data_IF_954678120463
#
_entry.id   IF_954678120463
#
_cell.length_a   1.000
_cell.length_b   1.000
_cell.length_c   1.000
_cell.angle_alpha   90.00
_cell.angle_beta   90.00
_cell.angle_gamma   90.00
#
_symmetry.space_group_name_H-M   'P 1'
#
loop_
_entity.id
_entity.type
_entity.pdbx_description
1 polymer ?
#
# COMPACT_ATOMS: atom_id res chain seq x y z
N UNK A 1 -16.96 -26.30 -17.40
CA UNK A 1 -17.17 -25.58 -16.27
C UNK A 1 -16.66 -24.45 -16.13
N UNK A 2 -17.68 -23.21 -16.15
CA UNK A 2 -16.88 -22.14 -15.82
C UNK A 2 -16.70 -22.19 -14.36
N UNK A 3 -15.71 -21.72 -13.72
CA UNK A 3 -15.59 -21.57 -12.06
C UNK A 3 -16.24 -20.09 -11.84
N UNK A 4 -17.74 -20.22 -11.91
CA UNK A 4 -18.44 -19.30 -11.05
C UNK A 4 -17.86 -18.70 -10.01
N UNK A 5 -17.71 -17.19 -10.08
CA UNK A 5 -17.48 -16.36 -8.67
C UNK A 5 -17.77 -16.73 -7.44
N UNK A 6 -16.99 -17.12 -6.43
CA UNK A 6 -17.57 -17.39 -5.15
C UNK A 6 -18.28 -16.17 -4.38
N UNK A 7 -19.54 -16.46 -3.98
CA UNK A 7 -20.20 -15.38 -3.54
C UNK A 7 -20.75 -16.15 -2.03
N UNK A 8 -21.22 -14.56 -1.09
CA UNK A 8 -22.02 -15.14 0.13
C UNK A 8 -23.34 -15.68 -0.25
N UNK A 9 -23.41 -17.19 0.37
CA UNK A 9 -24.99 -17.44 0.38
C UNK A 9 -26.00 -17.06 1.22
N UNK A 10 -26.06 -15.69 2.13
CA UNK A 10 -26.76 -15.07 3.08
C UNK A 10 -27.33 -13.98 2.81
N UNK A 11 -28.52 -13.73 3.48
CA UNK A 11 -29.04 -11.83 3.22
C UNK A 11 -28.07 -10.76 3.54
N UNK A 12 -26.73 -10.87 3.83
CA UNK A 12 -25.96 -10.07 3.56
C UNK A 12 -25.14 -9.73 2.35
N UNK A 13 -25.57 -10.56 1.29
CA UNK A 13 -24.91 -9.84 -0.03
C UNK A 13 -25.81 -8.94 -0.48
N UNK A 14 -24.75 -8.21 -1.07
CA UNK A 14 -24.96 -6.96 -1.52
C UNK A 14 -25.33 -6.41 -2.74
N UNK A 15 -26.52 -6.45 -3.49
CA UNK A 15 -27.01 -5.66 -4.23
C UNK A 15 -27.33 -4.53 -4.69
N UNK A 16 -26.45 -3.91 -4.94
CA UNK A 16 -26.76 -2.56 -5.10
C UNK A 16 -26.13 -2.01 -7.01
N UNK A 17 -27.38 -1.13 -7.27
CA UNK A 17 -27.49 -0.86 -8.72
C UNK A 17 -26.44 0.11 -9.26
N UNK A 18 -26.18 0.92 -8.37
CA UNK A 18 -24.56 1.88 -8.60
C UNK A 18 -23.40 1.30 -9.37
N UNK A 19 -22.41 1.88 -10.42
CA UNK A 19 -21.73 1.77 -11.04
C UNK A 19 -20.19 1.84 -10.13
N UNK A 20 -19.29 1.43 -10.84
CA UNK A 20 -17.92 1.84 -9.97
C UNK A 20 -17.94 3.51 -10.63
N UNK A 21 -18.45 3.73 -10.97
CA UNK A 21 -18.32 5.48 -11.20
C UNK A 21 -19.17 5.99 -10.21
N UNK A 22 -20.01 5.39 -9.58
CA UNK A 22 -21.31 6.14 -8.65
C UNK A 22 -20.27 6.07 -7.09
N UNK A 23 -19.42 5.33 -7.03
CA UNK A 23 -18.68 5.60 -5.76
C UNK A 23 -17.14 6.44 -5.69
N UNK A 24 -16.66 7.07 -6.93
CA UNK A 24 -15.53 7.90 -6.99
C UNK A 24 -14.91 8.42 -5.97
N UNK A 25 -16.04 8.67 -4.85
CA UNK A 25 -15.76 9.92 -3.53
C UNK A 25 -16.45 9.38 -2.81
N UNK A 26 -17.20 8.58 -2.75
CA UNK A 26 -18.44 7.88 -1.68
C UNK A 26 -18.31 6.54 -1.35
N UNK A 27 -18.31 6.25 0.35
CA UNK A 27 -18.64 4.42 0.27
C UNK A 27 -20.28 4.40 0.37
N UNK A 28 -20.43 3.12 0.16
CA UNK A 28 -21.99 2.16 0.31
C UNK A 28 -23.32 3.34 0.72
N UNK A 29 -22.77 3.90 1.94
CA UNK A 29 -23.62 4.62 2.78
C UNK A 29 -23.76 6.20 2.49
N UNK A 30 -22.96 6.73 1.54
CA UNK A 30 -22.89 7.84 0.92
C UNK A 30 -21.73 8.86 1.81
N UNK A 31 -21.13 7.79 2.47
CA UNK A 31 -19.74 9.39 3.46
C UNK A 31 -19.17 9.38 2.39
N UNK A 32 -18.34 10.46 2.75
CA UNK A 32 -16.94 10.71 2.11
C UNK A 32 -15.95 9.86 2.72
N UNK A 33 -14.57 9.44 1.51
CA UNK A 33 -13.41 8.88 2.06
C UNK A 33 -12.81 9.27 2.45
N UNK A 34 -12.24 10.88 3.48
CA UNK A 34 -11.66 11.06 4.00
C UNK A 34 -12.08 10.77 4.91
N UNK A 35 -13.64 11.06 5.42
CA UNK A 35 -14.45 11.31 6.79
C UNK A 35 -13.83 9.87 7.57
N UNK A 36 -14.79 8.48 6.16
CA UNK A 36 -14.25 7.36 6.61
C UNK A 36 -13.00 6.86 6.65
N UNK A 37 -11.67 7.33 6.27
CA UNK A 37 -10.07 7.46 6.54
C UNK A 37 -9.56 7.85 7.82
N UNK A 38 -10.50 8.78 8.33
CA UNK A 38 -10.32 9.42 9.71
C UNK A 38 -11.27 8.85 10.67
N UNK A 39 -12.47 8.57 10.71
CA UNK A 39 -12.96 7.69 11.41
C UNK A 39 -12.26 6.25 11.64
N UNK A 40 -12.05 5.55 10.81
CA UNK A 40 -11.65 4.17 10.44
C UNK A 40 -10.01 3.99 11.28
N UNK A 41 -8.99 5.35 11.09
CA UNK A 41 -7.75 5.24 12.09
C UNK A 41 -8.50 5.70 13.46
N UNK A 42 -8.82 6.12 14.13
CA UNK A 42 -9.40 6.76 15.23
C UNK A 42 -10.36 5.80 15.85
N UNK A 43 -10.85 4.80 15.40
CA UNK A 43 -11.56 3.46 15.86
C UNK A 43 -10.72 2.67 16.39
N UNK A 44 -9.86 2.18 15.17
CA UNK A 44 -8.20 1.51 15.53
C UNK A 44 -7.59 2.28 16.64
N UNK A 45 -7.64 3.38 17.06
CA UNK A 45 -6.60 4.08 18.04
C UNK A 45 -7.53 3.76 19.58
N UNK A 46 -8.60 3.72 19.08
CA UNK A 46 -9.45 3.36 20.12
C UNK A 46 -9.93 2.15 20.60
N UNK A 47 -8.87 0.99 20.13
CA UNK A 47 -9.13 -0.16 20.30
C UNK A 47 -10.45 -0.74 19.63
N UNK A 48 -11.36 -0.01 18.88
CA UNK A 48 -12.46 -0.75 18.69
C UNK A 48 -12.72 -1.41 17.49
N UNK A 49 -12.59 -2.63 17.80
CA UNK A 49 -12.28 -3.87 16.27
C UNK A 49 -14.00 -3.89 15.56
N UNK A 50 -15.10 -3.82 16.25
CA UNK A 50 -15.83 -3.65 15.73
C UNK A 50 -16.55 -2.48 14.78
N UNK A 51 -16.13 -1.47 14.93
CA UNK A 51 -16.28 -0.01 14.52
C UNK A 51 -15.33 0.16 13.48
N UNK A 52 -14.52 -0.22 13.55
CA UNK A 52 -13.16 -0.71 12.60
C UNK A 52 -13.27 -1.19 11.63
N UNK A 53 -14.35 -2.42 12.00
CA UNK A 53 -14.68 -3.66 11.26
C UNK A 53 -15.61 -3.00 10.33
N UNK A 54 -16.42 -1.96 10.70
CA UNK A 54 -17.62 -1.03 10.32
C UNK A 54 -17.02 -0.17 9.13
N UNK A 55 -16.04 0.81 9.40
CA UNK A 55 -15.42 1.74 8.62
C UNK A 55 -14.65 0.94 7.64
N UNK A 56 -14.02 0.03 7.50
CA UNK A 56 -13.35 -1.30 6.72
C UNK A 56 -14.47 -1.77 6.02
N UNK A 57 -15.43 -2.14 6.02
CA UNK A 57 -16.59 -2.93 5.72
C UNK A 57 -17.28 -1.98 4.15
N UNK A 58 -17.57 -0.64 5.15
CA UNK A 58 -17.94 0.60 3.95
C UNK A 58 -17.32 1.11 2.89
N UNK A 59 -15.67 0.88 2.88
CA UNK A 59 -15.11 0.79 2.24
C UNK A 59 -14.99 -0.42 1.34
N UNK A 60 -14.77 -1.37 1.59
CA UNK A 60 -14.58 -2.71 0.49
C UNK A 60 -16.40 -2.45 -0.27
N UNK A 61 -17.61 -2.43 0.48
CA UNK A 61 -18.89 -1.97 0.08
C UNK A 61 -19.29 -1.14 -1.34
N UNK A 62 -17.81 0.48 -1.22
CA UNK A 62 -17.71 0.58 -2.29
C UNK A 62 -16.68 0.58 -3.15
N UNK A 63 -15.89 -0.83 -3.25
CA UNK A 63 -15.15 -0.75 -4.52
C UNK A 63 -13.56 -0.23 -3.82
N UNK A 64 -13.39 0.34 -2.75
CA UNK A 64 -12.38 1.17 -2.52
C UNK A 64 -10.91 0.03 -1.83
N UNK A 65 -10.92 -0.62 -2.30
CA UNK A 65 -10.21 -1.86 -2.21
C UNK A 65 -8.47 -1.03 -1.53
N UNK A 66 -7.74 -0.53 -2.87
CA UNK A 66 -6.68 -0.22 -2.50
C UNK A 66 -6.73 1.34 -1.38
N UNK A 67 -7.41 2.31 -1.44
CA UNK A 67 -7.51 2.84 -0.63
C UNK A 67 -7.84 2.59 1.47
N UNK A 68 -8.20 1.37 1.60
CA UNK A 68 -8.41 0.84 2.63
C UNK A 68 -6.97 -0.01 2.79
N UNK A 69 -6.22 -0.36 1.73
CA UNK A 69 -5.02 -0.74 1.91
C UNK A 69 -4.19 0.43 2.06
N UNK A 70 -3.90 1.36 1.50
CA UNK A 70 -3.29 2.39 1.79
C UNK A 70 -3.70 3.17 3.32
N UNK A 71 -4.98 2.61 3.86
CA UNK A 71 -5.10 2.84 5.50
C UNK A 71 -4.54 2.03 6.61
N UNK A 72 -4.32 1.01 5.78
CA UNK A 72 -3.34 -0.45 6.77
C UNK A 72 -2.20 -0.25 7.05
N UNK A 73 -1.21 0.33 5.71
CA UNK A 73 -0.16 0.40 5.37
C UNK A 73 0.48 1.29 6.11
N UNK A 74 -0.14 2.67 5.77
CA UNK A 74 -0.30 3.83 6.85
C UNK A 74 0.02 3.73 8.50
N UNK A 75 -0.89 3.09 9.07
CA UNK A 75 -1.60 3.02 10.32
C UNK A 75 -0.29 2.07 10.87
N UNK A 76 0.19 1.25 9.77
CA UNK A 76 1.43 -0.06 10.62
C UNK A 76 2.28 0.78 10.60
N UNK A 77 2.73 1.18 10.05
CA UNK A 77 4.30 1.89 9.85
C UNK A 77 4.10 3.12 10.41
N UNK A 78 3.13 3.97 10.76
CA UNK A 78 3.08 5.27 11.58
C UNK A 78 2.54 4.80 13.17
N UNK A 79 2.11 4.08 13.61
CA UNK A 79 1.87 3.60 14.90
C UNK A 79 2.07 2.59 15.67
N UNK A 80 2.55 1.53 14.67
CA UNK A 80 2.70 0.30 15.28
C UNK A 80 4.08 -0.34 15.17
N UNK A 81 4.68 0.00 13.86
CA UNK A 81 6.11 -0.03 13.68
C UNK A 81 6.95 -1.13 14.50
N UNK A 82 8.08 -1.00 14.47
CA UNK A 82 9.05 -1.61 15.83
C UNK A 82 7.98 -2.09 16.91
N UNK A 83 6.98 -1.66 17.49
CA UNK A 83 5.65 -2.63 18.01
C UNK A 83 5.59 -3.76 18.00
N UNK A 84 5.01 -3.85 16.58
CA UNK A 84 5.01 -5.53 16.37
C UNK A 84 5.38 -5.43 14.76
N UNK A 85 6.89 -6.10 14.61
CA UNK A 85 7.19 -5.76 13.12
C UNK A 85 7.00 -7.07 12.04
N UNK A 86 5.94 -7.71 12.59
CA UNK A 86 5.81 -9.38 11.89
C UNK A 86 4.78 -8.76 11.28
N UNK A 87 4.04 -7.36 11.27
CA UNK A 87 2.79 -7.05 11.04
C UNK A 87 2.98 -6.58 9.66
N UNK A 88 4.70 -6.33 9.20
CA UNK A 88 4.50 -5.74 7.53
C UNK A 88 4.56 -7.55 6.74
N UNK A 89 5.12 -8.31 7.22
CA UNK A 89 4.95 -9.69 6.53
C UNK A 89 3.47 -10.44 6.56
N UNK A 90 2.82 -10.34 7.47
CA UNK A 90 1.65 -10.71 7.76
C UNK A 90 0.98 -10.09 6.70
N UNK A 91 0.81 -8.49 6.51
CA UNK A 91 -0.08 -8.03 5.87
C UNK A 91 0.66 -8.17 3.47
N UNK A 92 2.00 -8.18 3.58
CA UNK A 92 2.21 -8.72 2.62
C UNK A 92 1.63 -9.98 2.40
N UNK A 93 1.52 -11.02 3.24
CA UNK A 93 0.89 -12.37 2.86
C UNK A 93 -0.66 -11.81 2.83
N UNK A 94 -1.11 -11.52 3.12
CA UNK A 94 -2.60 -10.87 3.02
C UNK A 94 -2.83 -10.34 2.02
N UNK A 95 -1.93 -9.29 1.28
CA UNK A 95 -1.73 -8.83 0.02
C UNK A 95 -1.55 -9.95 -1.12
N UNK A 96 -0.65 -10.73 -1.32
CA UNK A 96 -0.84 -11.70 -2.08
C UNK A 96 -2.28 -12.48 -2.07
N UNK A 97 -2.60 -12.66 -1.08
CA UNK A 97 -4.22 -13.66 -1.57
C UNK A 97 -5.14 -12.53 -1.91
N UNK A 98 -5.25 -10.94 -1.68
CA UNK A 98 -6.10 -10.09 -2.54
C UNK A 98 -5.75 -10.41 -3.86
N UNK A 99 -4.49 -10.07 -4.41
CA UNK A 99 -3.72 -9.97 -5.44
C UNK A 99 -4.39 -11.09 -6.35
N UNK A 100 -4.14 -12.85 -5.87
CA UNK A 100 -4.03 -13.63 -6.43
C UNK A 100 -5.77 -14.31 -6.91
N UNK A 101 -6.68 -13.41 -5.79
CA UNK A 101 -8.14 -13.53 -6.32
C UNK A 101 -8.13 -12.05 -6.85
N UNK A 102 -8.10 -11.48 -7.18
CA UNK A 102 -7.73 -10.48 -8.88
C UNK A 102 -7.49 -10.67 -9.26
N UNK A 103 -6.25 -11.34 -10.05
CA UNK A 103 -5.94 -11.95 -11.24
C UNK A 103 -6.57 -12.98 -11.54
N UNK A 104 -7.35 -13.69 -10.97
CA UNK A 104 -8.20 -14.78 -11.59
C UNK A 104 -8.85 -14.19 -12.32
N UNK A 105 -9.39 -13.00 -11.78
CA UNK A 105 -10.93 -12.08 -13.30
C UNK A 105 -11.44 -12.92 -13.54
N UNK A 106 -12.42 -13.36 -12.07
CA UNK A 106 -13.50 -13.89 -12.38
C UNK A 106 -14.96 -13.12 -11.70
N UNK A 107 -14.51 -11.79 -12.10
CA UNK A 107 -15.60 -10.71 -12.06
C UNK A 107 -15.65 -9.85 -13.54
N UNK A 108 -16.69 -9.02 -13.56
CA UNK A 108 -16.78 -8.19 -14.00
C UNK A 108 -16.58 -6.76 -13.57
N UNK A 109 -16.31 -6.17 -12.73
CA UNK A 109 -15.88 -5.19 -11.78
C UNK A 109 -15.66 -5.40 -10.61
N UNK A 110 -14.93 -4.74 -9.90
CA UNK A 110 -14.28 -4.72 -8.54
C UNK A 110 -15.38 -4.72 -7.40
N UNK A 111 -16.82 -4.24 -7.65
CA UNK A 111 -17.28 -3.86 -6.45
C UNK A 111 -17.81 -5.52 -6.38
N UNK A 112 -18.06 -6.62 -7.33
CA UNK A 112 -18.61 -8.04 -7.25
C UNK A 112 -17.70 -8.43 -5.86
N UNK A 113 -16.39 -8.57 -5.54
CA UNK A 113 -15.70 -8.73 -4.94
C UNK A 113 -15.94 -8.17 -3.40
N UNK A 114 -16.96 -7.49 -3.35
CA UNK A 114 -17.49 -7.07 -1.97
C UNK A 114 -18.27 -8.05 -1.35
N UNK A 115 -19.32 -9.17 -2.04
CA UNK A 115 -19.49 -10.35 -1.56
C UNK A 115 -18.85 -11.58 -1.90
N UNK A 116 -17.12 -11.47 -1.79
CA UNK A 116 -16.51 -12.91 -2.05
C UNK A 116 -16.51 -12.77 -0.43
N UNK A 117 -16.34 -13.94 0.06
CA UNK A 117 -16.04 -14.33 1.76
C UNK A 117 -15.06 -14.32 2.29
N UNK A 118 -13.74 -14.63 1.41
CA UNK A 118 -12.58 -14.93 1.50
C UNK A 118 -12.62 -12.96 2.02
N UNK A 119 -12.28 -12.04 0.52
CA UNK A 119 -12.37 -10.91 0.49
C UNK A 119 -13.07 -10.28 2.52
N UNK A 120 -14.42 -10.65 2.71
CA UNK A 120 -14.95 -10.17 3.47
C UNK A 120 -14.27 -10.38 4.96
N UNK A 121 -13.61 -11.70 4.93
CA UNK A 121 -12.83 -12.58 6.21
C UNK A 121 -11.70 -11.95 6.45
N UNK A 122 -11.33 -11.72 5.31
CA UNK A 122 -9.67 -11.35 5.29
C UNK A 122 -9.51 -10.14 5.58
N UNK A 123 -10.42 -8.86 5.00
CA UNK A 123 -10.06 -7.46 5.50
C UNK A 123 -10.67 -7.24 7.03
N UNK A 124 -11.59 -8.13 7.65
CA UNK A 124 -12.07 -8.17 8.91
C UNK A 124 -10.84 -8.90 9.80
N UNK A 125 -10.32 -9.99 9.40
CA UNK A 125 -9.12 -9.94 10.61
C UNK A 125 -8.43 -9.17 9.88
N UNK A 126 -7.54 -8.58 9.10
CA UNK A 126 -6.95 -7.06 8.95
C UNK A 126 -6.59 -6.30 10.26
N UNK A 127 -8.15 -6.21 9.82
CA UNK A 127 -8.64 -4.78 10.84
C UNK A 127 -8.63 -5.08 12.19
N UNK A 128 -8.62 -5.89 12.84
CA UNK A 128 -8.87 -6.81 14.25
C UNK A 128 -7.14 -7.25 14.57
N UNK A 129 -6.40 -7.70 13.85
CA UNK A 129 -5.02 -7.68 13.71
C UNK A 129 -4.50 -5.95 14.37
N UNK A 130 -4.92 -5.79 13.30
CA UNK A 130 -4.01 -4.00 13.57
C UNK A 130 -4.94 -3.55 14.50
N UNK A 131 -5.71 -3.62 15.14
CA UNK A 131 -6.67 -2.88 16.38
C UNK A 131 -6.05 -3.26 17.73
N UNK A 132 -5.81 -4.83 17.72
CA UNK A 132 -5.26 -5.44 18.76
C UNK A 132 -3.42 -5.19 18.72
N UNK A 133 -3.06 -4.85 17.95
CA UNK A 133 -1.44 -4.54 17.73
C UNK A 133 -0.81 -3.59 19.30
N UNK A 134 -0.14 -3.67 19.48
CA UNK A 134 1.14 -3.37 20.21
C UNK A 134 1.59 -2.04 19.54
N UNK A 135 1.80 -0.95 20.18
CA UNK A 135 1.97 0.41 19.20
C UNK A 135 2.89 1.41 19.69
N UNK A 136 3.69 1.71 18.91
CA UNK A 136 4.54 2.87 19.63
C UNK A 136 4.22 4.09 19.63
N UNK A 137 5.32 5.04 20.06
CA UNK A 137 5.57 7.08 19.90
C UNK A 137 5.15 6.68 18.13
N UNK A 138 3.81 7.85 17.53
CA UNK A 138 3.91 7.80 16.03
C UNK A 138 4.94 8.75 15.71
N UNK A 139 5.75 7.92 14.70
CA UNK A 139 6.75 8.52 13.71
C UNK A 139 5.81 9.26 12.70
N UNK A 140 6.60 10.88 13.09
CA UNK A 140 6.42 11.91 12.66
C UNK A 140 6.71 12.27 11.56
N UNK A 141 6.24 13.23 10.56
CA UNK A 141 7.13 13.73 9.24
C UNK A 141 8.16 14.18 9.50
N UNK A 142 9.49 14.21 9.16
CA UNK A 142 10.26 15.25 8.95
C UNK A 142 9.81 16.34 8.37
N UNK A 143 9.90 17.83 8.42
CA UNK A 143 9.83 18.79 7.91
C UNK A 143 11.23 19.51 7.35
N UNK A 144 11.04 19.47 5.52
CA UNK A 144 11.66 20.15 5.39
C UNK A 144 11.22 21.63 4.64
N UNK A 145 12.63 22.68 4.77
CA UNK A 145 12.12 24.38 4.36
C UNK A 145 12.34 24.07 2.90
N UNK A 146 11.39 24.11 1.99
CA UNK A 146 11.79 23.74 0.65
C UNK A 146 12.61 24.99 -0.31
N UNK A 147 12.38 25.89 -0.10
CA UNK A 147 13.44 27.16 -0.37
C UNK A 147 14.70 27.54 -0.33
N UNK A 148 15.05 27.41 1.36
CA UNK A 148 16.39 27.02 1.33
C UNK A 148 17.30 25.51 0.74
N UNK A 149 16.29 24.73 1.74
CA UNK A 149 17.10 23.24 2.18
C UNK A 149 17.16 22.54 0.30
N UNK A 150 16.75 23.35 -0.75
CA UNK A 150 16.81 21.78 -1.42
C UNK A 150 18.31 22.73 -2.15
N UNK A 151 18.61 23.46 -2.05
CA UNK A 151 19.82 23.36 -2.81
C UNK A 151 21.25 23.42 -1.98
N UNK A 152 22.03 22.26 -2.29
CA UNK A 152 23.04 21.89 -1.90
C UNK A 152 24.20 22.38 -1.36
N UNK A 153 24.62 23.53 -1.94
CA UNK A 153 25.18 24.83 -1.12
C UNK A 153 24.69 25.57 0.21
N UNK A 154 23.65 25.08 0.35
CA UNK A 154 23.14 25.58 1.47
C UNK A 154 22.92 24.43 2.57
N UNK A 155 22.84 23.50 2.07
CA UNK A 155 22.49 21.75 3.69
C UNK A 155 24.08 21.44 3.68
N UNK A 156 25.03 22.28 3.36
CA UNK A 156 26.64 21.93 3.90
C UNK A 156 26.65 21.80 5.76
N UNK A 157 25.88 22.12 6.55
CA UNK A 157 26.00 21.73 7.76
C UNK A 157 25.11 20.06 8.09
N UNK A 158 24.20 19.78 7.01
CA UNK A 158 23.94 18.49 6.93
C UNK A 158 24.74 17.62 6.32
N UNK A 159 25.56 17.77 6.05
CA UNK A 159 26.33 16.95 4.86
C UNK A 159 27.30 16.54 6.04
N UNK A 160 27.16 15.19 6.82
CA UNK A 160 28.28 14.72 8.09
C UNK A 160 28.94 12.90 7.66
N UNK A 161 28.61 12.80 6.45
CA UNK A 161 29.32 11.39 6.15
C UNK A 161 31.00 12.10 6.06
N UNK A 162 31.91 11.02 6.74
CA UNK A 162 33.36 11.41 6.26
C UNK A 162 33.84 11.28 5.18
N UNK A 163 33.20 10.84 4.01
CA UNK A 163 33.62 10.39 2.39
C UNK A 163 32.09 9.47 1.86
N UNK A 164 32.67 9.60 0.66
CA UNK A 164 31.55 9.04 -0.18
C UNK A 164 31.51 7.41 -0.88
N UNK A 165 32.18 6.72 0.10
CA UNK A 165 32.10 5.49 -0.13
C UNK A 165 30.90 4.20 0.24
N UNK A 166 30.15 5.25 1.06
CA UNK A 166 29.02 4.51 1.14
C UNK A 166 27.36 4.45 0.02
N UNK A 167 27.80 5.31 -0.93
CA UNK A 167 26.98 4.83 -2.18
C UNK A 167 27.43 4.01 -3.12
N UNK A 168 29.22 4.41 -2.77
CA UNK A 168 30.16 3.54 -4.42
C UNK A 168 28.95 2.26 -4.61
N UNK A 169 28.89 1.63 -3.51
CA UNK A 169 28.25 -0.18 -3.73
C UNK A 169 26.99 0.00 -4.67
N UNK A 170 26.09 1.05 -4.66
CA UNK A 170 24.77 1.28 -5.33
C UNK A 170 24.65 2.46 -6.19
N UNK A 171 24.94 3.17 -6.49
CA UNK A 171 25.19 4.02 -7.52
C UNK A 171 25.51 3.72 -8.82
N UNK A 172 25.06 3.68 -9.58
CA UNK A 172 25.69 3.24 -11.25
C UNK A 172 25.74 4.38 -11.96
N UNK A 173 26.55 4.61 -13.36
CA UNK A 173 27.38 5.01 -14.16
C UNK A 173 26.19 6.36 -14.55
N UNK A 174 24.79 5.83 -14.98
CA UNK A 174 23.98 6.95 -15.01
C UNK A 174 22.82 7.34 -14.30
N UNK A 175 22.84 7.13 -12.88
CA UNK A 175 22.45 7.37 -12.38
C UNK A 175 22.90 8.98 -12.52
N UNK A 176 22.00 10.51 -11.87
CA UNK A 176 22.56 11.45 -11.60
C UNK A 176 23.44 12.01 -10.85
N UNK A 177 24.36 12.03 -11.06
CA UNK A 177 25.51 12.73 -10.06
C UNK A 177 25.17 13.75 -9.18
N UNK A 178 24.00 14.98 -9.69
CA UNK A 178 23.65 16.05 -8.60
C UNK A 178 23.40 15.15 -7.49
N UNK A 179 22.28 14.27 -7.44
CA UNK A 179 22.04 13.29 -6.46
C UNK A 179 23.21 12.24 -5.48
N UNK A 180 24.09 11.89 -6.12
CA UNK A 180 25.34 11.32 -5.81
C UNK A 180 25.83 11.81 -3.93
N UNK A 181 25.92 12.96 -3.47
CA UNK A 181 25.94 13.58 -1.84
C UNK A 181 24.68 13.22 -1.25
N UNK A 182 23.62 13.98 -1.54
CA UNK A 182 22.53 13.51 -0.79
C UNK A 182 22.34 11.84 -0.52
N UNK A 183 22.79 10.66 -1.91
CA UNK A 183 22.55 9.69 -1.57
C UNK A 183 23.63 8.61 -0.61
N UNK A 184 24.28 9.48 -0.40
CA UNK A 184 25.67 8.97 0.34
C UNK A 184 25.23 9.75 1.62
N UNK A 185 24.87 10.46 1.88
CA UNK A 185 24.33 10.95 3.80
C UNK A 185 23.70 9.96 3.84
N UNK A 186 22.52 9.77 3.21
CA UNK A 186 21.57 8.95 3.19
C UNK A 186 21.96 7.68 3.53
N UNK A 187 22.94 6.88 2.90
CA UNK A 187 23.55 5.60 2.72
C UNK A 187 24.51 5.74 4.17
N UNK A 188 25.77 6.62 4.98
CA UNK A 188 26.08 6.60 5.59
C UNK A 188 25.47 6.58 7.02
N UNK A 189 23.96 7.33 6.99
CA UNK A 189 23.23 7.26 8.04
C UNK A 189 22.39 6.24 8.66
N UNK A 190 22.36 5.02 7.63
CA UNK A 190 22.05 3.92 7.60
C UNK A 190 22.95 2.60 8.02
N UNK A 191 24.17 3.14 7.84
CA UNK A 191 24.74 2.35 7.97
C UNK A 191 25.47 1.63 9.05
N UNK A 192 26.42 0.60 9.45
CA UNK A 192 26.33 -0.08 11.03
C UNK A 192 27.74 1.12 11.30
N UNK A 193 28.28 2.15 11.05
CA UNK A 193 29.12 3.16 11.41
C UNK A 193 28.25 4.06 12.11
N UNK A 194 27.23 4.55 11.54
CA UNK A 194 25.90 5.62 12.15
C UNK A 194 25.00 5.34 12.91
N UNK A 195 24.18 4.50 12.22
CA UNK A 195 22.54 4.48 12.84
C UNK A 195 21.58 5.45 13.00
N UNK A 196 21.67 6.81 11.99
CA UNK A 196 21.30 8.03 12.84
C UNK A 196 19.65 7.93 12.20
N UNK A 197 18.80 6.99 12.46
CA UNK A 197 17.14 7.12 12.09
C UNK A 197 16.68 8.80 11.85
N UNK A 198 16.72 9.56 12.22
CA UNK A 198 15.98 10.91 12.12
C UNK A 198 16.88 11.70 10.52
N UNK A 199 18.15 11.75 10.55
CA UNK A 199 18.80 12.25 9.40
C UNK A 199 19.03 11.15 8.42
N UNK A 200 18.46 10.29 8.56
CA UNK A 200 18.22 8.58 7.07
C UNK A 200 16.56 9.70 6.72
N UNK A 201 15.39 9.73 7.52
CA UNK A 201 14.42 10.57 7.35
C UNK A 201 14.68 12.06 6.58
N UNK A 202 15.14 12.63 7.10
CA UNK A 202 15.68 13.55 6.61
C UNK A 202 15.86 13.50 4.96
N UNK A 203 16.66 13.04 4.62
CA UNK A 203 17.20 12.78 2.89
C UNK A 203 16.07 12.08 2.57
N UNK A 204 15.24 10.87 2.84
CA UNK A 204 14.19 10.42 2.30
C UNK A 204 13.51 11.78 1.85
N UNK A 205 13.03 12.63 3.14
CA UNK A 205 12.24 14.07 2.83
C UNK A 205 12.67 14.86 1.66
N UNK A 206 14.32 15.15 1.64
CA UNK A 206 15.00 15.55 0.85
C UNK A 206 14.98 14.96 -0.53
N UNK A 207 15.27 13.40 -1.00
CA UNK A 207 15.11 13.33 -1.78
C UNK A 207 13.17 13.12 -2.85
N UNK A 208 12.11 13.04 -1.99
CA UNK A 208 11.03 13.31 -2.43
C UNK A 208 10.78 14.68 -2.85
N UNK A 209 11.28 15.95 -1.99
CA UNK A 209 11.24 17.04 -2.43
C UNK A 209 11.97 17.34 -3.19
N UNK A 210 13.10 16.94 -3.55
CA UNK A 210 14.10 17.07 -4.53
C UNK A 210 13.35 16.62 -6.01
N UNK A 211 12.96 15.26 -5.77
CA UNK A 211 12.26 14.67 -7.39
C UNK A 211 10.97 15.93 -7.79
N UNK A 212 10.55 16.04 -6.84
CA UNK A 212 9.13 17.02 -7.54
C UNK A 212 9.46 18.44 -7.56
N UNK A 213 11.02 18.92 -7.36
CA UNK A 213 11.39 20.27 -7.39
C UNK A 213 11.61 20.06 -9.24
N UNK A 214 12.57 19.07 -9.19
CA UNK A 214 13.12 18.63 -10.88
C UNK A 214 11.90 18.76 -11.86
N UNK A 215 10.79 18.00 -11.11
CA UNK A 215 9.72 17.36 -12.43
C UNK A 215 8.95 19.18 -12.45
N UNK A 216 8.76 19.88 -11.58
CA UNK A 216 8.04 21.23 -11.17
C UNK A 216 9.19 21.97 -12.61
N UNK A 217 10.73 22.24 -12.87
CA UNK A 217 11.79 22.88 -13.56
C UNK A 217 11.55 22.11 -15.16
N UNK A 218 10.86 20.96 -14.94
CA UNK A 218 10.78 20.71 -16.34
C UNK A 218 12.20 19.81 -16.74
N UNK A 219 12.96 19.91 -15.40
CA UNK A 219 14.24 19.03 -15.83
C UNK A 219 14.11 17.64 -14.86
N UNK A 220 13.93 16.93 -15.24
CA UNK A 220 13.03 15.02 -14.81
C UNK A 220 14.47 14.44 -14.59
N UNK A 221 14.44 14.43 -12.87
CA UNK A 221 16.17 13.79 -12.42
C UNK A 221 15.51 12.22 -11.97
N UNK A 222 16.31 11.54 -12.81
CA UNK A 222 15.93 9.96 -13.57
C UNK A 222 16.83 9.02 -12.73
N UNK A 223 17.21 7.78 -11.69
CA UNK A 223 17.76 6.95 -11.80
C UNK A 223 17.77 5.77 -12.86
N UNK A 224 19.40 5.39 -13.01
CA UNK A 224 19.22 4.14 -14.03
C UNK A 224 18.20 2.92 -12.90
N UNK A 225 17.58 2.16 -14.22
CA UNK A 225 16.76 1.15 -14.39
C UNK A 225 17.48 -0.27 -13.12
N UNK A 226 16.52 -0.28 -11.79
CA UNK A 226 17.15 -1.46 -10.80
C UNK A 226 16.60 -2.86 -10.70
N UNK A 227 17.07 -3.87 -11.06
CA UNK A 227 16.84 -4.91 -11.52
C UNK A 227 15.47 -5.74 -10.82
N UNK A 228 15.61 -5.26 -9.51
CA UNK A 228 14.79 -5.92 -8.77
C UNK A 228 13.22 -5.02 -8.54
N UNK A 229 13.25 -3.89 -9.42
CA UNK A 229 11.97 -3.05 -9.50
C UNK A 229 11.19 -3.44 -10.89
N UNK A 230 9.76 -3.95 -9.94
CA UNK A 230 8.46 -4.86 -10.64
C UNK A 230 7.57 -3.83 -11.14
N UNK A 231 7.38 -2.83 -11.16
CA UNK A 231 6.45 -1.74 -11.90
C UNK A 231 6.42 -1.29 -13.12
N UNK A 232 5.16 -0.99 -13.48
CA UNK A 232 5.03 0.07 -14.80
C UNK A 232 6.47 0.78 -15.21
N UNK A 233 6.52 0.48 -16.22
CA UNK A 233 7.67 0.86 -16.97
C UNK A 233 8.35 2.38 -16.73
N UNK A 234 7.23 3.28 -16.94
CA UNK A 234 7.67 4.26 -16.68
C UNK A 234 7.85 5.16 -15.54
N UNK A 235 7.85 4.58 -14.69
CA UNK A 235 8.13 4.48 -12.74
C UNK A 235 9.66 3.85 -12.53
N UNK A 236 10.35 2.91 -13.21
CA UNK A 236 11.29 2.18 -13.18
C UNK A 236 12.57 3.12 -12.72
N UNK A 237 12.45 4.65 -13.16
CA UNK A 237 13.94 5.01 -12.91
C UNK A 237 13.44 6.11 -12.10
N UNK A 238 12.31 6.45 -11.35
CA UNK A 238 12.24 7.13 -10.13
C UNK A 238 13.15 7.05 -9.24
N UNK A 239 13.78 8.59 -8.82
CA UNK A 239 15.17 8.65 -7.66
C UNK A 239 15.05 8.16 -6.53
N UNK A 240 13.51 7.31 -5.94
CA UNK A 240 13.51 6.43 -4.87
C UNK A 240 13.99 5.31 -5.14
N UNK A 241 14.44 4.84 -5.84
CA UNK A 241 14.48 3.17 -6.42
C UNK A 241 16.25 3.47 -5.44
N UNK A 242 17.18 3.70 -6.18
CA UNK A 242 18.75 4.47 -4.77
C UNK A 242 18.37 4.09 -3.80
N UNK A 243 17.40 5.23 -2.90
CA UNK A 243 16.81 4.95 -1.57
C UNK A 243 16.51 3.62 -1.10
N UNK A 244 15.85 2.65 -1.97
CA UNK A 244 15.65 1.33 -1.86
C UNK A 244 16.22 0.24 -1.73
N UNK A 245 17.36 0.61 -2.50
CA UNK A 245 18.53 0.24 -2.99
C UNK A 245 19.84 -0.12 -2.12
N UNK A 246 20.05 1.31 -1.14
CA UNK A 246 20.18 1.01 -0.19
C UNK A 246 19.77 0.62 0.86
N UNK A 247 18.91 0.52 1.02
CA UNK A 247 17.89 -0.10 2.16
C UNK A 247 18.15 -1.46 1.97
N UNK A 248 17.97 -2.26 1.27
CA UNK A 248 18.01 -3.86 0.76
C UNK A 248 19.55 -3.90 0.36
N UNK A 249 20.88 -3.44 0.11
CA UNK A 249 22.53 -3.48 0.25
C UNK A 249 22.54 -3.47 2.09
N UNK A 250 22.35 -2.45 2.62
CA UNK A 250 22.68 -2.41 4.09
C UNK A 250 21.70 -3.28 4.99
N UNK A 251 20.44 -3.35 4.18
CA UNK A 251 20.10 -4.56 5.05
C UNK A 251 20.78 -6.22 4.99
N UNK A 252 20.55 -6.42 3.47
CA UNK A 252 21.08 -7.91 3.42
C UNK A 252 22.84 -7.96 4.17
N UNK A 253 23.40 -6.80 4.80
CA UNK A 253 24.84 -6.62 5.27
C UNK A 253 24.71 -6.54 6.97
N UNK A 254 23.47 -6.79 7.47
CA UNK A 254 22.95 -7.03 8.86
C UNK A 254 23.18 -8.44 8.90
N UNK A 255 22.79 -9.53 7.87
CA UNK A 255 22.91 -10.92 8.02
C UNK A 255 22.33 -10.98 8.87
N UNK A 256 20.77 -10.60 8.81
CA UNK A 256 19.78 -11.46 9.34
C UNK A 256 18.68 -11.56 8.56
N UNK A 257 17.99 -12.85 8.81
CA UNK A 257 17.34 -13.13 8.07
C UNK A 257 15.71 -12.53 8.26
N UNK A 258 15.37 -13.10 9.07
CA UNK A 258 14.27 -11.75 9.99
C UNK A 258 14.33 -10.17 9.07
N UNK A 259 15.07 -9.35 9.18
CA UNK A 259 15.60 -7.88 8.95
C UNK A 259 15.14 -8.21 7.54
N UNK A 260 15.95 -9.32 7.00
CA UNK A 260 16.18 -9.06 5.60
C UNK A 260 14.40 -9.54 4.67
N UNK A 261 13.63 -10.25 5.61
CA UNK A 261 12.15 -10.80 4.93
C UNK A 261 11.83 -9.42 4.91
N UNK A 262 11.41 -9.01 6.50
CA UNK A 262 11.21 -7.27 7.16
C UNK A 262 11.51 -6.28 5.65
N UNK A 263 12.15 -6.04 4.99
CA UNK A 263 12.91 -5.49 4.04
C UNK A 263 12.29 -5.86 3.02
N UNK A 264 11.94 -6.93 2.77
CA UNK A 264 11.47 -7.37 1.48
C UNK A 264 9.79 -7.34 1.11
N UNK A 265 9.24 -7.59 2.69
CA UNK A 265 8.03 -7.40 2.50
C UNK A 265 7.31 -6.04 2.31
N UNK A 266 8.31 -5.10 3.03
CA UNK A 266 8.51 -3.71 3.07
C UNK A 266 7.80 -3.06 1.58
N UNK A 267 9.07 -3.66 0.75
CA UNK A 267 9.83 -3.12 -0.75
C UNK A 267 8.22 -4.13 -1.51
N UNK A 268 7.83 -4.94 -1.58
CA UNK A 268 6.86 -5.36 -2.07
C UNK A 268 5.52 -4.84 -1.86
N UNK A 269 4.88 -4.27 -0.46
CA UNK A 269 4.46 -3.29 -0.13
C UNK A 269 4.57 -2.16 -0.75
N UNK A 270 5.29 -1.68 -0.91
CA UNK A 270 5.94 -0.22 -1.41
C UNK A 270 5.66 -0.58 -3.13
N UNK A 271 6.03 -1.43 -3.53
CA UNK A 271 5.42 -1.43 -5.44
C UNK A 271 3.98 -1.85 -5.68
N UNK A 272 3.07 -2.17 -4.44
CA UNK A 272 1.69 -2.27 -4.93
C UNK A 272 1.12 -1.10 -5.45
N UNK A 273 1.02 -0.99 -6.49
CA UNK A 273 0.07 -0.04 -8.09
C UNK A 273 0.97 1.00 -7.34
N UNK A 274 2.06 0.61 -8.02
CA UNK A 274 3.19 2.06 -7.32
C UNK A 274 2.88 3.07 -8.45
N UNK A 275 2.68 4.31 -8.06
CA UNK A 275 2.98 5.77 -8.81
C UNK A 275 3.97 6.60 -8.00
N UNK A 276 4.86 7.18 -8.78
CA UNK A 276 5.80 8.14 -8.36
C UNK A 276 4.86 9.27 -6.95
N UNK A 277 3.60 9.40 -6.82
CA UNK A 277 2.89 9.65 -5.84
C UNK A 277 2.87 8.90 -4.41
N UNK A 278 3.13 7.39 -4.78
CA UNK A 278 3.40 6.62 -3.62
C UNK A 278 4.45 7.02 -2.65
N UNK A 279 5.50 7.70 -3.36
CA UNK A 279 6.66 7.89 -2.19
C UNK A 279 6.12 8.86 -1.13
N UNK A 280 5.51 9.87 -1.49
CA UNK A 280 4.78 10.58 -0.68
C UNK A 280 3.91 10.10 0.31
N UNK A 281 3.04 9.15 -0.44
CA UNK A 281 1.61 8.37 0.35
C UNK A 281 2.57 7.37 1.62
N UNK A 282 4.02 6.64 1.02
CA UNK A 282 4.10 5.48 1.70
C UNK A 282 5.65 5.93 2.36
N UNK A 283 5.50 7.27 2.72
CA UNK A 283 7.12 7.66 3.60
C UNK A 283 6.96 6.78 4.85
N UNK A 284 6.21 6.65 5.48
CA UNK A 284 5.49 5.99 6.96
C UNK A 284 6.49 4.56 6.48
N UNK A 285 6.43 4.10 5.64
CA UNK A 285 7.03 2.54 5.14
C UNK A 285 8.36 2.44 5.00
N UNK A 286 8.56 3.85 4.18
CA UNK A 286 10.54 4.17 4.27
C UNK A 286 11.29 4.52 5.25
N UNK A 287 9.98 5.37 6.40
CA UNK A 287 10.91 5.48 7.71
C UNK A 287 10.93 4.44 8.98
N UNK A 288 9.77 2.95 8.92
CA UNK A 288 9.78 2.00 8.97
C UNK A 288 11.46 1.25 8.70
N UNK A 289 11.29 1.38 7.21
CA UNK A 289 12.61 0.32 6.37
C UNK A 289 13.57 1.07 7.45
N UNK A 290 13.89 2.25 7.67
CA UNK A 290 15.33 3.06 8.27
C UNK A 290 15.36 2.28 9.20
N UNK A 291 14.23 2.40 10.55
CA UNK A 291 14.18 2.15 12.14
C UNK A 291 14.85 0.46 12.03
N UNK A 292 14.11 -0.31 10.71
CA UNK A 292 14.83 -1.52 11.19
C UNK A 292 16.90 -1.89 10.55
N UNK A 293 17.24 -0.75 10.24
CA UNK A 293 18.82 -0.69 9.78
C UNK A 293 19.13 0.61 11.01
N UNK A 294 18.56 1.16 11.72
CA UNK A 294 19.05 2.44 12.62
C UNK A 294 18.83 1.89 14.16
N UNK A 295 17.69 0.97 14.50
CA UNK A 295 17.72 0.32 15.49
C UNK A 295 17.35 -0.76 15.89
N UNK A 296 17.15 -1.46 16.86
CA UNK A 296 17.26 -2.83 17.42
C UNK A 296 15.38 -3.22 17.24
N UNK A 297 15.97 -5.04 16.58
CA UNK A 297 14.96 -5.23 16.33
C UNK A 297 14.23 -6.55 16.86
N UNK A 298 13.14 -6.65 17.60
CA UNK A 298 12.75 -7.70 18.41
C UNK A 298 12.07 -8.76 17.66
N UNK A 299 12.64 -10.10 17.73
CA UNK A 299 12.28 -11.00 16.48
C UNK A 299 10.90 -11.93 17.46
N UNK A 300 10.89 -11.86 19.04
CA UNK A 300 10.38 -12.57 19.88
C UNK A 300 8.87 -11.98 20.05
N UNK A 301 8.51 -11.06 19.66
CA UNK A 301 6.74 -10.10 19.34
C UNK A 301 5.71 -11.09 18.89
N UNK A 302 4.65 -11.63 19.32
CA UNK A 302 3.47 -12.30 18.91
C UNK A 302 2.74 -11.56 18.33
N UNK A 303 2.72 -12.04 16.64
CA UNK A 303 1.76 -11.39 16.40
C UNK A 303 0.16 -10.84 16.60
N UNK A 304 -0.01 -11.85 17.24
CA UNK A 304 -1.69 -11.96 17.91
C UNK A 304 -1.78 -12.48 18.83
N UNK A 305 -2.30 -11.23 19.82
CA UNK A 305 -2.53 -12.25 21.20
C UNK A 305 -3.46 -12.77 21.22
N UNK A 306 -4.65 -12.32 20.82
CA UNK A 306 -6.17 -12.51 21.05
C UNK A 306 -6.16 -13.59 19.43
N UNK A 307 -6.45 -14.62 19.58
CA UNK A 307 -6.65 -15.66 18.19
C UNK A 307 -7.94 -15.32 18.38
N UNK A 308 -8.99 -16.27 19.37
CA UNK A 308 -10.16 -16.34 19.62
C UNK A 308 -10.95 -15.13 18.86
N UNK A 309 -10.65 -14.06 19.41
CA UNK A 309 -11.65 -12.33 19.52
C UNK A 309 -11.47 -12.78 17.76
N UNK A 310 -10.14 -12.92 16.52
CA UNK A 310 -10.13 -12.46 15.77
C UNK A 310 -10.96 -13.30 14.73
N UNK A 311 -11.04 -15.10 14.96
CA UNK A 311 -11.70 -15.55 14.83
C UNK A 311 -13.57 -15.19 15.01
N UNK A 312 -13.72 -15.16 16.30
CA UNK A 312 -14.69 -14.67 16.24
C UNK A 312 -15.68 -13.42 15.26
N UNK A 313 -14.81 -12.58 15.03
CA UNK A 313 -15.11 -11.47 14.05
C UNK A 313 -14.74 -11.92 12.58
N UNK A 314 -13.99 -12.59 12.12
CA UNK A 314 -14.41 -13.58 10.87
C UNK A 314 -15.63 -14.22 10.50
N UNK A 315 -15.95 -14.98 11.72
CA UNK A 315 -17.08 -15.12 11.90
C UNK A 315 -18.82 -14.70 11.40
N UNK A 316 -18.46 -13.49 11.94
CA UNK A 316 -19.99 -12.30 12.88
C UNK A 316 -19.35 -11.35 11.31
N UNK A 317 -18.36 -11.23 10.57
CA UNK A 317 -18.39 -9.87 9.59
C UNK A 317 -19.43 -9.81 8.91
N UNK A 318 -20.36 -10.62 8.32
CA UNK A 318 -21.34 -10.57 7.83
C UNK A 318 -22.55 -9.97 7.92
N UNK A 319 -22.67 -9.89 9.73
CA UNK A 319 -23.89 -9.20 10.52
C UNK A 319 -23.24 -7.59 10.12
N UNK A 320 -22.21 -6.99 10.14
CA UNK A 320 -21.85 -5.81 9.88
C UNK A 320 -21.85 -5.39 8.24
N UNK A 321 -22.06 -6.33 7.10
CA UNK A 321 -22.56 -6.30 5.70
C UNK A 321 -23.96 -6.46 5.31
N UNK A 322 -24.88 -6.54 6.71
CA UNK A 322 -25.76 -6.37 6.95
C UNK A 322 -26.64 -5.38 6.96
N UNK A 323 -25.47 -4.84 8.24
CA UNK A 323 -26.48 -3.25 8.46
C UNK A 323 -26.33 -2.43 7.40
N UNK A 324 -24.64 -2.21 6.75
CA UNK A 324 -24.21 -1.59 5.70
C UNK A 324 -25.16 -1.83 4.69
N UNK A 325 -25.72 -3.02 4.22
CA UNK A 325 -26.88 -2.81 3.00
C UNK A 325 -28.18 -2.35 2.87
N UNK A 326 -28.49 -2.08 4.54
CA UNK A 326 -29.96 -1.11 4.73
C UNK A 326 -29.50 0.49 3.74
N UNK A 327 -28.17 0.42 2.92
CA UNK A 327 -28.07 1.64 2.43
C UNK A 327 -28.10 1.66 0.71
N UNK A 328 -28.13 0.20 0.52
CA UNK A 328 -27.98 -0.31 -0.78
C UNK A 328 -29.39 0.65 -1.63
N UNK A 329 -28.60 0.55 -2.82
CA UNK A 329 -29.80 1.21 -3.90
C UNK A 329 -30.80 0.17 -4.61
N UNK A 330 -31.92 -0.51 -4.45
CA UNK A 330 -32.25 -1.73 -4.84
C UNK A 330 -33.06 -0.92 -6.08
N UNK A 331 -33.22 -1.52 -7.51
CA UNK A 331 -34.61 -1.32 -8.04
C UNK A 331 -35.92 -1.33 -7.47
N UNK A 332 -36.80 -0.19 -8.02
CA UNK A 332 -38.70 -0.72 -7.80
C UNK A 332 -38.58 -1.68 -8.16
N UNK A 333 -39.43 -2.69 -7.55
CA UNK A 333 -39.60 -4.33 -8.20
C UNK A 333 -40.73 -4.60 -9.40
N UNK A 334 -41.15 -3.40 -10.04
CA UNK A 334 -41.38 -3.33 -11.45
C UNK A 334 -40.64 -3.86 -12.68
N UNK A 335 -39.74 -3.17 -12.72
CA UNK A 335 -38.62 -3.24 -14.37
C UNK A 335 -37.89 -4.35 -14.08
N UNK A 336 -37.53 -5.22 -13.34
CA UNK A 336 -36.23 -5.61 -12.84
C UNK A 336 -35.68 -6.81 -13.94
N UNK A 337 -36.25 -7.55 -14.51
CA UNK A 337 -35.93 -8.56 -15.13
C UNK A 337 -35.32 -8.87 -16.49
N UNK A 338 -36.06 -7.56 -17.49
CA UNK A 338 -35.39 -7.50 -18.43
C UNK A 338 -34.03 -6.86 -18.77
N UNK A 339 -33.50 -5.71 -17.70
CA UNK A 339 -32.81 -4.77 -18.17
C UNK A 339 -31.19 -5.20 -17.53
N UNK A 340 -31.70 -5.52 -16.48
CA UNK A 340 -30.02 -6.37 -15.29
C UNK A 340 -29.39 -7.26 -16.22
N UNK A 341 -29.80 -8.38 -16.42
CA UNK A 341 -29.54 -9.28 -17.74
C UNK A 341 -28.74 -8.68 -18.99
N UNK A 342 -29.72 -7.74 -19.79
CA UNK A 342 -29.03 -7.26 -20.98
C UNK A 342 -27.78 -6.44 -21.11
N UNK A 343 -27.33 -5.43 -19.67
CA UNK A 343 -26.41 -4.67 -18.84
C UNK A 343 -25.64 -5.63 -18.94
N UNK A 344 -25.67 -6.79 -17.94
CA UNK A 344 -24.50 -7.42 -17.75
C UNK A 344 -23.55 -8.48 -19.25
N UNK A 345 -24.68 -9.25 -19.92
CA UNK A 345 -24.20 -9.85 -21.06
C UNK A 345 -23.87 -8.66 -21.72
N UNK A 346 -24.16 -7.39 -22.13
CA UNK A 346 -23.68 -6.56 -22.73
C UNK A 346 -21.73 -6.24 -22.40
N UNK A 347 -21.88 -5.89 -20.93
CA UNK A 347 -20.60 -6.08 -20.23
C UNK A 347 -19.49 -7.40 -20.50
N UNK A 348 -19.97 -8.36 -20.25
CA UNK A 348 -19.77 -9.78 -20.53
C UNK A 348 -18.81 -9.84 -21.91
N UNK A 349 -19.97 -9.17 -22.82
CA UNK A 349 -19.58 -9.41 -24.10
C UNK A 349 -18.63 -8.13 -24.67
N UNK A 350 -17.92 -7.02 -24.32
CA UNK A 350 -17.24 -5.95 -24.25
C UNK A 350 -16.07 -6.42 -23.37
N UNK A 351 -16.13 -7.55 -22.24
CA UNK A 351 -15.09 -7.71 -21.66
C UNK A 351 -14.35 -8.88 -22.69
N UNK A 352 -14.99 -9.63 -23.29
CA UNK A 352 -14.52 -10.74 -24.27
C UNK A 352 -14.07 -10.34 -25.34
N UNK A 353 -14.60 -8.87 -25.98
CA UNK A 353 -13.91 -8.12 -27.19
C UNK A 353 -12.76 -7.59 -26.85
N UNK A 354 -12.38 -6.71 -25.30
CA UNK A 354 -11.25 -6.57 -25.00
C UNK A 354 -9.82 -7.12 -24.85
N UNK A 355 -10.52 -8.68 -24.11
CA UNK A 355 -9.42 -9.95 -24.03
C UNK A 355 -9.13 -10.13 -25.38
N UNK A 356 -10.38 -10.93 -26.32
CA UNK A 356 -9.93 -10.98 -27.65
C UNK A 356 -8.80 -9.53 -28.91
N UNK A 357 -9.20 -8.57 -28.71
CA UNK A 357 -7.84 -7.30 -29.12
C UNK A 357 -6.69 -7.24 -28.65
N UNK A 358 -6.49 -8.19 -27.41
CA UNK A 358 -5.10 -7.98 -26.34
C UNK A 358 -4.75 -9.09 -26.98
N UNK A 359 -5.33 -10.22 -27.65
CA UNK A 359 -4.38 -11.57 -27.96
C UNK A 359 -4.15 -11.47 -29.84
N UNK A 360 -4.64 -10.11 -30.12
CA UNK A 360 -4.69 -10.47 -31.88
C UNK A 360 -3.44 -9.41 -31.91
N UNK A 361 -3.67 -8.03 -30.65
CA UNK A 361 -2.25 -7.47 -30.70
C UNK A 361 -0.91 -8.08 -30.32
N UNK A 362 -0.82 -9.06 -29.37
CA UNK A 362 -0.27 -9.96 -29.25
C UNK A 362 0.87 -10.80 -30.50
N UNK A 363 -0.07 -11.29 -31.08
CA UNK A 363 0.16 -11.85 -32.37
C UNK A 363 1.10 -10.84 -33.49
N UNK A 364 0.34 -9.98 -33.59
CA UNK A 364 0.65 -8.99 -34.40
C UNK A 364 2.39 -8.62 -34.33
N UNK A 365 3.08 -8.81 -33.11
CA UNK A 365 4.17 -8.31 -32.57
C UNK A 365 4.81 -9.21 -32.87
N UNK A 366 5.08 -10.71 -32.80
CA UNK A 366 5.41 -11.88 -32.93
C UNK A 366 5.68 -12.62 -34.85
N UNK A 367 5.02 -11.54 -35.38
CA UNK A 367 5.28 -12.08 -36.79
C UNK A 367 6.07 -11.04 -37.59
#
# INVERSE_FOLDING_TARGET
>A
MEDEMQTVNDNSEINDLRSPSDFKGITLSGFKKTEVRNTLIESIKKNKPEEACYWSAELICGGHYIDLWEIYIHYCCKYIHLGNPKIIIYLEKRYQIFKNIMSQGNFLNELQLRNHPTIRQMFAEITCTICQSERKTSIEQVKIKREEELDISQVSEKLIAPHVKFIEPIFRKDDPKEYFIPANEFAFNISKEKKNMLNACYWIEWTIEFDNLCKKRKNKCVCESRNFVKVEAKYRNDLIWIIWDCILHYGKGKNNIFVNELLNCMFELFCVKYTTASCKKRRYLLYFAVSILTENVLNQIELINNKDTIILFKKKINTIYKQIKKNEQSPNTEYLFANIEKENAFEKSMKKMQLLNNIDGQKRNNS
#
